data_IF_482257211158
#
_entry.id   IF_482257211158
#
_cell.length_a   1.000
_cell.length_b   1.000
_cell.length_c   1.000
_cell.angle_alpha   90.00
_cell.angle_beta   90.00
_cell.angle_gamma   90.00
#
_symmetry.space_group_name_H-M   'P 1'
#
loop_
_entity.id
_entity.type
_entity.pdbx_description
1 polymer ?
#
# COMPACT_ATOMS: atom_id res chain seq x y z
N UNK A 1 -12.39 3.33 18.31
CA UNK A 1 -12.08 3.97 16.93
C UNK A 1 -13.40 5.08 16.29
N UNK A 2 -13.06 6.18 16.47
CA UNK A 2 -14.61 7.04 15.83
C UNK A 2 -14.67 6.40 14.46
N UNK A 3 -15.47 6.51 13.67
CA UNK A 3 -16.10 6.90 12.38
C UNK A 3 -15.41 7.24 11.48
N UNK A 4 -15.48 8.49 11.61
CA UNK A 4 -14.49 9.24 11.17
C UNK A 4 -13.03 8.76 10.76
N UNK A 5 -11.97 8.38 11.53
CA UNK A 5 -10.97 7.66 11.40
C UNK A 5 -11.17 6.42 10.98
N UNK A 6 -11.84 4.85 10.88
CA UNK A 6 -12.41 4.20 10.51
C UNK A 6 -12.57 4.59 8.56
N UNK A 7 -13.26 5.56 8.48
CA UNK A 7 -13.37 5.66 6.86
C UNK A 7 -11.87 6.03 6.12
N UNK A 8 -11.29 6.81 7.09
CA UNK A 8 -9.78 7.07 6.45
C UNK A 8 -9.11 6.16 6.40
N UNK A 9 -9.15 5.00 7.24
CA UNK A 9 -8.12 4.02 7.09
C UNK A 9 -8.64 2.91 6.08
N UNK A 10 -9.97 2.84 5.69
CA UNK A 10 -10.48 2.21 4.56
C UNK A 10 -9.92 3.09 3.32
N UNK A 11 -10.17 3.85 3.17
CA UNK A 11 -9.78 5.08 2.20
C UNK A 11 -8.82 4.77 1.70
N UNK A 12 -7.88 4.85 2.58
CA UNK A 12 -6.08 5.03 1.77
C UNK A 12 -5.79 3.64 1.83
N UNK A 13 -5.93 2.76 2.38
CA UNK A 13 -5.97 0.93 2.19
C UNK A 13 -6.82 0.66 0.35
N UNK A 14 -7.93 1.17 0.35
CA UNK A 14 -8.26 1.23 -0.81
C UNK A 14 -7.45 2.21 -2.22
N UNK A 15 -7.26 3.01 -1.98
CA UNK A 15 -6.09 4.10 -2.77
C UNK A 15 -4.78 3.42 -3.08
N UNK A 16 -4.14 2.50 -2.05
CA UNK A 16 -2.95 1.73 -2.18
C UNK A 16 -3.11 0.58 -3.04
N UNK A 17 -4.16 0.03 -2.66
CA UNK A 17 -4.58 -1.12 -3.80
C UNK A 17 -5.02 -1.08 -5.30
N UNK A 18 -5.31 0.32 -5.18
CA UNK A 18 -5.98 0.63 -6.97
C UNK A 18 -4.33 1.38 -7.57
N UNK A 19 -3.45 1.99 -6.83
CA UNK A 19 -2.93 2.43 -7.17
C UNK A 19 -1.69 1.17 -7.30
N UNK A 20 -1.31 0.36 -6.70
CA UNK A 20 -0.80 -0.98 -6.78
C UNK A 20 -1.01 -1.38 -8.15
N UNK A 21 -1.75 -1.75 -8.30
CA UNK A 21 -2.34 -2.13 -9.77
C UNK A 21 -2.39 -1.35 -10.55
N UNK A 22 -2.65 -0.59 -10.56
CA UNK A 22 -1.99 0.60 -12.08
C UNK A 22 -0.70 0.44 -11.96
N UNK A 23 0.13 -0.10 -11.11
CA UNK A 23 2.00 -0.47 -11.39
C UNK A 23 1.89 -1.68 -11.69
N UNK A 24 1.28 -2.65 -11.17
CA UNK A 24 1.30 -3.46 -11.82
C UNK A 24 1.16 -3.31 -14.01
N UNK A 25 -0.02 -3.20 -13.73
CA UNK A 25 -0.35 -3.13 -15.70
C UNK A 25 0.58 -2.01 -16.01
N UNK A 26 1.33 -1.14 -15.64
CA UNK A 26 2.19 -0.32 -16.57
C UNK A 26 3.10 -1.18 -16.94
N UNK A 27 3.88 -1.99 -15.68
CA UNK A 27 5.00 -2.67 -15.70
C UNK A 27 4.60 -3.93 -16.71
N UNK A 28 3.27 -4.52 -16.99
CA UNK A 28 2.83 -5.37 -17.67
C UNK A 28 2.76 -5.09 -19.00
N UNK A 29 2.79 -3.67 -19.18
CA UNK A 29 2.86 -2.90 -20.79
C UNK A 29 4.38 -2.63 -21.01
N UNK A 30 5.22 -2.90 -20.57
CA UNK A 30 6.47 -2.52 -20.50
C UNK A 30 7.06 -0.80 -19.86
N UNK A 31 5.89 -0.31 -19.29
CA UNK A 31 6.14 0.81 -19.00
C UNK A 31 7.17 1.07 -17.38
N UNK A 32 8.09 0.15 -17.23
CA UNK A 32 8.79 0.82 -16.27
C UNK A 32 9.18 1.34 -15.30
N UNK A 33 9.53 2.35 -15.92
CA UNK A 33 9.85 3.70 -15.20
C UNK A 33 8.60 4.03 -14.46
N UNK A 34 7.72 3.98 -15.35
CA UNK A 34 6.08 4.68 -14.36
C UNK A 34 5.56 3.61 -13.40
N UNK A 35 5.67 2.09 -13.68
CA UNK A 35 5.56 1.76 -12.63
C UNK A 35 6.64 1.55 -11.30
N UNK A 36 7.98 1.88 -11.46
CA UNK A 36 8.81 2.18 -10.96
C UNK A 36 8.29 3.45 -9.56
N UNK A 37 7.72 4.87 -10.30
CA UNK A 37 7.50 5.71 -10.08
C UNK A 37 5.91 5.35 -9.27
N UNK A 38 5.34 4.61 -9.68
CA UNK A 38 4.16 4.20 -8.20
C UNK A 38 4.55 4.03 -7.23
N UNK A 39 5.49 2.62 -7.69
CA UNK A 39 6.09 1.94 -6.56
C UNK A 39 6.95 2.96 -5.47
N UNK A 40 7.58 4.03 -5.65
CA UNK A 40 8.32 4.88 -5.31
C UNK A 40 7.15 5.81 -4.59
N UNK A 41 6.16 6.45 -4.90
CA UNK A 41 5.11 7.32 -4.31
C UNK A 41 4.73 6.28 -3.27
N UNK A 42 4.22 5.00 -3.20
CA UNK A 42 3.33 4.21 -2.72
C UNK A 42 4.10 4.30 -0.93
N UNK A 43 5.37 3.87 -1.39
CA UNK A 43 6.30 3.17 -0.61
C UNK A 43 6.35 4.88 0.69
N UNK A 44 6.63 5.89 -0.06
CA UNK A 44 6.66 7.20 0.76
C UNK A 44 5.42 7.58 1.39
N UNK A 45 4.52 7.28 0.36
CA UNK A 45 2.83 8.04 1.41
C UNK A 45 2.39 6.57 2.60
N UNK A 46 3.35 5.78 2.62
CA UNK A 46 3.28 4.59 4.08
C UNK A 46 4.29 5.15 4.43
N UNK A 47 5.58 5.31 4.34
CA UNK A 47 6.99 5.52 5.08
C UNK A 47 5.83 7.04 5.86
N UNK A 48 5.78 8.19 5.45
CA UNK A 48 5.51 9.16 5.41
C UNK A 48 3.83 9.54 6.75
N UNK A 49 3.13 7.93 6.25
CA UNK A 49 1.68 7.95 7.48
C UNK A 49 2.42 7.06 8.20
N UNK A 50 2.84 5.97 8.24
CA UNK A 50 3.83 5.45 9.77
C UNK A 50 4.33 6.35 10.31
N UNK A 51 5.17 7.16 9.64
CA UNK A 51 5.82 8.51 10.76
C UNK A 51 4.74 9.38 11.66
N UNK A 52 3.72 9.36 11.46
CA UNK A 52 2.69 9.98 11.99
C UNK A 52 1.64 9.18 12.66
N UNK A 53 1.38 8.18 12.69
CA UNK A 53 0.40 7.04 12.74
C UNK A 53 0.82 6.88 14.74
N UNK A 54 -0.31 7.02 15.13
CA UNK A 54 -0.87 7.11 16.86
C UNK A 54 -0.88 5.51 17.56
N UNK A 55 -1.16 4.70 16.14
CA UNK A 55 -0.87 3.12 16.58
C UNK A 55 -2.31 2.94 17.05
N UNK A 56 -3.41 3.32 16.72
CA UNK A 56 -5.23 2.92 17.30
C UNK A 56 -5.99 1.99 16.10
N UNK A 57 -5.18 1.70 15.18
CA UNK A 57 -5.65 0.47 14.89
C UNK A 57 -4.08 -0.45 14.75
N UNK A 58 -3.84 -1.62 15.08
CA UNK A 58 -2.80 -2.57 15.37
C UNK A 58 -2.97 -3.66 13.59
N UNK A 59 -4.28 -3.23 12.65
CA UNK A 59 -3.88 -4.27 11.57
C UNK A 59 -3.52 -3.14 10.60
N UNK A 60 -3.76 -1.78 10.61
CA UNK A 60 -3.30 -1.11 9.71
C UNK A 60 -2.15 -0.40 10.35
N UNK A 61 -1.33 -0.33 11.50
CA UNK A 61 -0.34 -0.39 11.53
C UNK A 61 0.81 -1.79 11.23
N UNK A 62 0.08 -2.75 11.08
CA UNK A 62 0.66 -3.73 10.37
C UNK A 62 1.03 -4.09 8.97
N UNK A 63 -0.17 -2.88 8.31
CA UNK A 63 -0.60 -2.48 7.10
C UNK A 63 0.26 -1.79 6.22
N UNK A 64 0.64 -0.61 7.02
CA UNK A 64 1.63 0.41 6.87
C UNK A 64 2.92 -0.24 6.81
N UNK A 65 3.55 -0.90 7.61
CA UNK A 65 4.62 -1.55 8.08
C UNK A 65 4.97 -2.53 7.22
N UNK A 66 4.14 -3.38 6.53
CA UNK A 66 4.56 -4.45 5.73
C UNK A 66 4.73 -3.95 3.96
N UNK A 67 4.38 -2.32 3.60
CA UNK A 67 4.81 -1.86 2.70
C UNK A 67 5.83 -1.20 3.05
N UNK A 68 6.36 -0.48 3.92
CA UNK A 68 7.26 -0.10 4.59
C UNK A 68 8.84 -0.64 4.24
N UNK A 69 8.71 -1.92 4.60
CA UNK A 69 10.02 -2.66 4.53
C UNK A 69 9.76 -3.80 3.52
N UNK A 70 9.08 -2.96 2.24
CA UNK A 70 9.24 -4.12 1.35
C UNK A 70 10.49 -2.88 0.12
N UNK A 71 11.59 -4.01 -0.12
CA UNK A 71 12.53 -3.39 -0.48
C UNK A 71 12.44 -3.88 -1.93
N UNK A 72 13.02 -2.65 -3.02
CA UNK A 72 13.24 -3.04 -4.17
C UNK A 72 14.47 -3.54 -4.49
N UNK A 73 14.78 -5.03 -5.17
CA UNK A 73 15.76 -5.14 -5.70
C UNK A 73 15.34 -5.28 -7.58
N UNK A 74 16.21 -4.44 -8.67
CA UNK A 74 15.67 -4.12 -9.63
C UNK A 74 14.43 -5.46 -10.62
N UNK A 75 14.53 -6.64 -10.11
CA UNK A 75 13.95 -7.32 -10.70
C UNK A 75 12.65 -7.76 -9.99
N UNK A 76 12.31 -7.02 -8.76
CA UNK A 76 11.47 -7.60 -7.96
C UNK A 76 10.03 -6.64 -8.09
N UNK A 77 9.98 -5.69 -8.90
CA UNK A 77 8.97 -4.56 -9.08
C UNK A 77 7.88 -4.82 -9.25
N UNK A 78 7.72 -6.20 -9.32
CA UNK A 78 5.91 -6.78 -9.79
C UNK A 78 5.64 -7.32 -8.44
N UNK A 79 6.58 -7.90 -7.65
CA UNK A 79 6.22 -8.68 -6.44
C UNK A 79 6.03 -7.47 -5.66
N UNK A 80 6.70 -6.65 -5.67
CA UNK A 80 6.59 -5.59 -4.48
C UNK A 80 5.34 -4.75 -4.76
N UNK A 81 4.86 -4.39 -5.86
CA UNK A 81 3.34 -4.17 -6.42
C UNK A 81 2.42 -5.17 -5.85
N UNK A 82 2.62 -6.76 -6.24
CA UNK A 82 1.42 -7.66 -5.45
C UNK A 82 1.36 -7.23 -4.19
N UNK A 83 2.58 -7.50 -3.64
CA UNK A 83 2.37 -7.30 -1.89
C UNK A 83 1.77 -6.58 -1.64
N UNK A 84 1.52 -5.42 -2.24
CA UNK A 84 1.09 -3.70 -1.17
C UNK A 84 -0.43 -4.16 -1.86
N UNK A 85 -0.78 -4.38 -2.78
CA UNK A 85 -1.80 -4.55 -3.01
C UNK A 85 -2.95 -6.24 -2.24
N UNK A 86 -1.93 -6.68 -2.23
CA UNK A 86 -2.74 -7.77 -1.36
C UNK A 86 -2.56 -7.54 0.19
N UNK A 87 -1.02 -6.67 0.58
CA UNK A 87 -1.50 -6.38 1.79
C UNK A 87 -2.83 -5.57 2.20
N UNK A 88 -3.65 -4.45 0.89
CA UNK A 88 -4.63 -3.61 1.36
C UNK A 88 -5.74 -4.58 1.30
N UNK A 89 -5.38 -5.70 0.14
CA UNK A 89 -6.88 -6.55 0.17
C UNK A 89 -7.14 -7.22 1.74
N UNK A 90 -5.98 -7.55 2.38
CA UNK A 90 -6.14 -8.30 3.87
C UNK A 90 -6.82 -7.42 5.07
N UNK A 91 -6.20 -5.94 4.95
CA UNK A 91 -6.81 -5.02 6.03
C UNK A 91 -8.27 -5.06 5.37
N UNK A 92 -8.92 -4.73 3.91
CA UNK A 92 -9.92 -4.07 3.53
C UNK A 92 -11.09 -5.16 4.21
N UNK A 93 -10.26 -6.47 3.94
CA UNK A 93 -11.66 -7.75 3.85
C UNK A 93 -11.35 -7.82 5.97
N UNK A 94 -10.84 -7.41 6.83
CA UNK A 94 -10.63 -7.62 8.12
C UNK A 94 -11.81 -6.45 8.36
N UNK A 95 -11.76 -5.06 8.03
CA UNK A 95 -12.55 -4.25 8.42
C UNK A 95 -13.59 -4.20 7.73
N UNK A 96 -14.33 -5.16 7.20
CA UNK A 96 -15.79 -5.34 6.89
C UNK A 96 -16.08 -6.68 7.81
N UNK A 97 -15.98 -7.39 8.55
CA UNK A 97 -16.05 -8.18 9.22
C UNK A 97 -16.61 -7.24 10.69
#
# INVERSE_FOLDING_TARGET
MTENNSMYLIGRAKIYRDEAQRGIELESQGENQRAQLVWKSLKRACEAELANYSQQDEAYLHFLQRISASLQDDDALLADLELIRLASRQFLSEQGR
#
